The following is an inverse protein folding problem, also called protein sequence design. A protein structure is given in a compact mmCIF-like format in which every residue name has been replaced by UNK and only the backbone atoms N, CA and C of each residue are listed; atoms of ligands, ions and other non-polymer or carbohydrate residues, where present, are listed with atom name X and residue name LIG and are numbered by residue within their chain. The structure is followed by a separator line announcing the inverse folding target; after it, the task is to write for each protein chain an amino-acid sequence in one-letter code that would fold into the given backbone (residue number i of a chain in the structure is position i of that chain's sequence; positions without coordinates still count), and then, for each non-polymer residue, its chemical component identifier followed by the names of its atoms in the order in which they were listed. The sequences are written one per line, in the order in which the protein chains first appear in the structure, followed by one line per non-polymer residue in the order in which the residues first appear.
data_IF_927771033589
#
_entry.id   IF_927771033589
#
_cell.length_a   1.000
_cell.length_b   1.000
_cell.length_c   1.000
_cell.angle_alpha   90.00
_cell.angle_beta   90.00
_cell.angle_gamma   90.00
#
_symmetry.space_group_name_H-M   'P 1'
#
loop_
_entity.id
_entity.type
_entity.pdbx_description
1 polymer ?
#
# COMPACT_ATOMS: atom_id res chain seq x y z
N UNK A 1 -28.57 -7.91 5.01
CA UNK A 1 -27.15 -8.29 4.86
C UNK A 1 -26.13 -7.04 4.19
N UNK A 2 -26.04 -6.49 5.39
CA UNK A 2 -24.51 -5.63 4.59
C UNK A 2 -23.53 -5.99 4.94
N UNK A 3 -23.00 -6.61 3.70
CA UNK A 3 -21.49 -7.00 3.57
C UNK A 3 -20.63 -6.10 4.41
N UNK A 4 -20.19 -6.33 5.44
CA UNK A 4 -19.00 -5.08 6.20
C UNK A 4 -17.91 -4.96 5.75
N UNK A 5 -17.90 -4.50 4.28
CA UNK A 5 -16.36 -4.12 4.08
C UNK A 5 -15.61 -3.28 5.19
N UNK A 6 -15.50 -3.42 6.20
CA UNK A 6 -14.40 -2.22 7.32
C UNK A 6 -12.86 -2.65 7.03
N UNK A 7 -12.38 -2.90 5.71
CA UNK A 7 -10.91 -3.09 5.36
C UNK A 7 -10.62 -2.35 4.20
N UNK A 8 -9.82 -1.13 4.73
CA UNK A 8 -9.25 -0.39 3.65
C UNK A 8 -7.87 -1.05 2.96
N UNK A 9 -7.53 -2.17 3.20
CA UNK A 9 -6.61 -3.00 2.62
C UNK A 9 -7.39 -3.85 1.41
N UNK A 10 -8.77 -3.86 1.09
CA UNK A 10 -9.86 -4.12 -0.18
C UNK A 10 -10.27 -2.76 -0.79
N UNK A 11 -10.16 -1.21 -0.46
CA UNK A 11 -10.11 -0.23 -1.33
C UNK A 11 -9.07 0.43 -2.49
N UNK A 12 -8.06 -0.58 -2.01
CA UNK A 12 -6.83 -0.56 -3.22
C UNK A 12 -6.81 -1.95 -3.81
N UNK A 13 -7.55 -1.89 -5.22
CA UNK A 13 -7.90 -2.44 -6.42
C UNK A 13 -6.41 -2.33 -7.02
N UNK A 14 -5.19 -3.61 -6.91
CA UNK A 14 -3.92 -2.59 -7.32
C UNK A 14 -4.41 -3.66 -8.98
N UNK A 15 -4.38 -2.93 -9.48
CA UNK A 15 -4.27 -3.22 -11.51
C UNK A 15 -2.51 -3.32 -11.57
N UNK A 16 -1.90 -4.46 -11.92
CA UNK A 16 -0.97 -4.06 -12.34
C UNK A 16 -0.95 -4.42 -13.57
N UNK A 17 -0.34 -3.73 -14.59
CA UNK A 17 -0.85 -3.28 -16.06
C UNK A 17 -0.45 -4.36 -17.36
N UNK A 18 -1.12 -5.35 -17.98
CA UNK A 18 -0.06 -6.47 -18.36
C UNK A 18 0.88 -6.33 -19.22
N UNK A 19 1.22 -4.43 -19.02
CA UNK A 19 2.81 -4.06 -19.86
C UNK A 19 4.18 -5.13 -19.18
N UNK A 20 3.75 -5.67 -18.21
CA UNK A 20 4.60 -6.63 -17.24
C UNK A 20 4.63 -8.10 -17.81
N UNK A 21 4.21 -8.57 -18.91
CA UNK A 21 4.07 -10.20 -19.26
C UNK A 21 4.90 -10.63 -19.23
N UNK A 22 6.19 -9.69 -19.80
CA UNK A 22 7.74 -9.88 -19.80
C UNK A 22 8.20 -10.32 -18.29
N UNK A 23 8.03 -9.26 -17.26
CA UNK A 23 8.22 -9.03 -16.20
C UNK A 23 6.81 -9.95 -14.72
N UNK A 24 6.95 -10.54 -15.42
CA UNK A 24 6.25 -11.40 -13.92
C UNK A 24 7.11 -12.13 -12.72
N UNK A 25 7.99 -11.26 -12.88
CA UNK A 25 9.56 -11.37 -12.31
C UNK A 25 8.86 -12.14 -10.60
N UNK A 26 8.61 -12.55 -10.39
CA UNK A 26 8.75 -13.07 -8.88
C UNK A 26 9.37 -12.04 -8.02
N UNK A 27 9.31 -10.47 -7.87
CA UNK A 27 10.01 -9.71 -7.48
C UNK A 27 9.47 -9.91 -5.91
N UNK A 28 10.89 -10.40 -5.20
CA UNK A 28 10.79 -10.63 -3.91
C UNK A 28 10.21 -9.03 -3.30
N UNK A 29 9.99 -9.20 -1.65
CA UNK A 29 9.48 -7.72 -1.41
C UNK A 29 10.71 -6.97 -1.02
N UNK A 30 10.69 -5.34 -1.90
CA UNK A 30 11.61 -4.91 -1.61
C UNK A 30 12.89 -4.72 -3.26
N UNK A 31 12.39 -5.94 -3.61
CA UNK A 31 13.37 -5.76 -4.98
C UNK A 31 13.20 -4.65 -6.18
N UNK A 32 13.99 -4.38 -6.05
CA UNK A 32 14.09 -2.82 -7.15
C UNK A 32 14.74 -4.04 -8.60
N UNK A 33 13.49 -3.87 -9.86
CA UNK A 33 13.84 -4.45 -11.14
C UNK A 33 15.00 -3.96 -11.47
N UNK A 34 15.58 -4.56 -12.62
CA UNK A 34 17.03 -3.83 -13.10
C UNK A 34 15.71 -3.98 -14.72
N UNK A 35 15.85 -2.58 -14.91
CA UNK A 35 15.14 -1.99 -15.85
C UNK A 35 16.36 -2.15 -17.21
N UNK A 36 15.79 -3.04 -18.54
CA UNK A 36 16.37 -2.99 -19.45
C UNK A 36 16.05 -1.83 -20.39
N UNK A 37 14.90 -1.54 -20.49
CA UNK A 37 13.98 0.02 -21.30
C UNK A 37 13.54 0.79 -20.12
N UNK A 38 13.44 1.91 -20.55
CA UNK A 38 12.10 2.97 -19.83
C UNK A 38 11.32 2.62 -19.02
N UNK A 39 10.77 2.09 -20.29
CA UNK A 39 8.89 1.34 -19.60
C UNK A 39 9.04 0.37 -18.42
N UNK A 40 9.99 0.07 -17.82
CA UNK A 40 10.41 -0.97 -17.12
C UNK A 40 10.09 -0.56 -15.53
N UNK A 41 10.95 0.78 -15.42
CA UNK A 41 10.51 1.86 -14.36
C UNK A 41 9.14 1.49 -13.81
N UNK A 42 8.39 1.62 -14.63
CA UNK A 42 6.61 1.77 -14.05
C UNK A 42 6.06 0.57 -13.25
N UNK A 43 6.09 0.98 -12.22
CA UNK A 43 6.11 -0.26 -11.05
C UNK A 43 4.26 -0.44 -11.51
N UNK A 44 3.51 0.06 -11.88
CA UNK A 44 1.81 -0.18 -12.12
C UNK A 44 0.94 0.57 -11.60
N UNK A 45 -0.33 0.63 -11.46
CA UNK A 45 -1.39 1.80 -10.92
C UNK A 45 -1.56 1.17 -9.74
N UNK A 46 -1.97 2.50 -9.07
CA UNK A 46 -2.85 2.23 -7.63
C UNK A 46 -4.37 3.46 -8.15
N UNK A 47 -5.64 2.73 -7.71
CA UNK A 47 -6.59 2.94 -7.67
C UNK A 47 -6.83 3.11 -6.89
N UNK A 48 -7.28 4.24 -5.89
CA UNK A 48 -7.83 4.79 -4.84
C UNK A 48 -10.20 4.94 -5.01
N UNK A 49 -10.36 4.10 -4.11
CA UNK A 49 -11.70 4.81 -4.18
C UNK A 49 -11.69 5.93 -2.74
N UNK A 50 -11.77 7.08 -3.49
CA UNK A 50 -11.73 8.12 -2.38
C UNK A 50 -13.11 7.95 -1.23
N UNK A 51 -13.89 8.18 -2.11
CA UNK A 51 -14.95 8.31 -1.44
C UNK A 51 -15.51 6.97 -0.52
N UNK A 52 -14.48 5.81 -0.71
CA UNK A 52 -14.84 4.53 0.00
C UNK A 52 -13.90 5.21 0.92
N UNK A 53 -12.88 5.61 0.72
CA UNK A 53 -11.77 6.01 1.96
C UNK A 53 -12.54 6.82 2.66
N UNK A 54 -13.06 7.83 2.31
CA UNK A 54 -13.33 8.97 3.41
C UNK A 54 -14.57 8.63 4.23
N UNK A 55 -15.47 7.44 3.77
CA UNK A 55 -16.52 7.06 4.97
C UNK A 55 -16.28 5.79 5.59
N UNK A 56 -14.79 5.35 5.64
CA UNK A 56 -14.46 4.70 6.30
C UNK A 56 -13.24 5.05 7.93
N UNK A 57 -12.94 6.88 7.30
CA UNK A 57 -12.24 8.04 7.91
C UNK A 57 -13.47 7.78 9.56
N UNK A 58 -12.87 7.24 10.66
CA UNK A 58 -13.78 8.07 12.25
C UNK A 58 -13.65 9.33 12.27
N UNK A 59 -14.52 9.68 12.91
CA UNK A 59 -15.34 10.82 13.41
C UNK A 59 -13.26 11.75 13.51
N UNK A 60 -12.69 11.22 14.64
CA UNK A 60 -11.34 11.99 15.05
C UNK A 60 -9.80 11.46 13.87
N UNK A 61 -10.11 10.86 13.04
CA UNK A 61 -9.29 10.58 11.82
C UNK A 61 -8.97 11.67 10.69
N UNK A 62 -8.07 12.21 10.60
CA UNK A 62 -7.91 13.14 9.41
C UNK A 62 -7.99 12.23 8.08
N UNK A 63 -8.86 12.67 7.16
CA UNK A 63 -9.18 12.19 5.97
C UNK A 63 -7.57 12.06 5.27
N UNK A 64 -6.79 13.08 4.88
CA UNK A 64 -5.67 13.19 4.62
C UNK A 64 -4.44 12.56 5.02
N UNK A 65 -4.14 11.70 6.07
CA UNK A 65 -3.66 11.39 6.82
C UNK A 65 -3.97 9.37 6.15
N UNK A 66 -5.52 9.12 6.54
CA UNK A 66 -5.94 7.78 6.02
C UNK A 66 -5.36 8.18 4.46
N UNK A 67 -5.52 9.22 3.45
CA UNK A 67 -5.59 8.69 2.21
C UNK A 67 -4.00 8.87 1.99
N UNK A 68 -3.31 9.21 2.93
CA UNK A 68 -2.09 8.85 2.76
C UNK A 68 -0.99 7.51 3.33
N UNK A 69 -1.69 6.63 4.60
CA UNK A 69 -1.44 5.91 5.11
C UNK A 69 -2.08 4.93 3.62
N UNK A 70 -3.00 4.68 3.29
CA UNK A 70 -3.58 4.09 2.05
C UNK A 70 -2.74 4.20 0.48
N UNK A 71 -2.58 5.24 0.46
CA UNK A 71 -1.36 5.41 -0.64
C UNK A 71 -0.25 4.59 -0.52
N UNK A 72 0.09 4.67 0.63
CA UNK A 72 1.71 4.07 1.14
C UNK A 72 2.09 2.87 1.14
N UNK A 73 0.36 1.81 1.63
CA UNK A 73 -0.01 0.43 1.34
C UNK A 73 -0.04 0.05 0.19
N UNK A 74 -0.77 1.23 -0.84
CA UNK A 74 -0.96 0.13 -2.16
C UNK A 74 0.76 0.47 -2.52
N UNK A 75 1.99 1.34 -2.57
CA UNK A 75 3.37 1.68 -2.72
C UNK A 75 3.85 0.54 -2.34
N UNK A 76 3.64 -0.18 -1.07
CA UNK A 76 4.49 -1.68 -0.46
C UNK A 76 4.05 -2.62 -1.84
N UNK A 77 2.95 -2.51 -1.83
CA UNK A 77 2.48 -4.31 -3.22
C UNK A 77 2.87 -3.74 -4.60
N UNK A 78 3.02 -2.42 -4.89
CA UNK A 78 3.51 -2.30 -6.05
C UNK A 78 4.74 -2.84 -5.76
N UNK A 79 5.90 -2.59 -5.21
CA UNK A 79 7.18 -3.21 -4.63
C UNK A 79 7.22 -4.45 -3.95
N UNK A 80 6.54 -5.81 -4.38
CA UNK A 80 6.57 -6.98 -3.90
C UNK A 80 5.76 -7.07 -2.74
N UNK A 81 5.68 -6.22 -1.99
CA UNK A 81 5.06 -6.87 -0.55
C UNK A 81 4.12 -7.30 -0.49
N UNK A 82 3.94 -8.08 0.67
CA UNK A 82 2.26 -8.79 1.05
C UNK A 82 2.21 -9.30 2.52
N UNK A 83 0.79 -9.19 2.56
CA UNK A 83 0.42 -10.02 3.45
C UNK A 83 -0.91 -11.07 4.02
N UNK A 84 -0.20 -11.77 2.93
CA UNK A 84 -0.71 -13.26 3.02
C UNK A 84 -0.60 -13.99 4.43
N UNK A 85 0.49 -13.82 5.21
CA UNK A 85 0.82 -14.78 5.89
C UNK A 85 1.55 -13.95 7.02
N UNK A 86 1.67 -14.60 8.12
CA UNK A 86 2.49 -13.63 9.61
C UNK A 86 3.80 -12.94 9.22
N UNK A 87 4.41 -13.87 8.01
CA UNK A 87 5.89 -13.80 7.87
C UNK A 87 6.08 -12.77 6.77
N UNK A 88 5.71 -12.78 5.80
CA UNK A 88 5.02 -11.66 4.53
C UNK A 88 4.93 -10.63 5.39
N UNK A 89 3.58 -10.29 6.02
CA UNK A 89 2.97 -9.56 6.78
C UNK A 89 3.99 -8.34 7.94
N UNK A 90 4.49 -8.95 8.55
CA UNK A 90 5.62 -9.08 9.38
C UNK A 90 6.83 -7.61 8.48
N UNK A 91 7.28 -8.28 7.46
CA UNK A 91 7.61 -7.47 6.31
C UNK A 91 7.70 -6.40 5.88
N UNK A 92 6.20 -6.46 5.61
CA UNK A 92 5.17 -5.31 4.65
C UNK A 92 4.54 -4.72 5.72
N UNK A 93 4.85 -4.36 7.05
CA UNK A 93 4.27 -3.82 8.45
C UNK A 93 5.81 -3.13 8.64
N UNK A 94 7.31 -3.90 8.57
CA UNK A 94 7.89 -3.00 8.72
C UNK A 94 8.32 -1.94 7.98
N UNK A 95 8.16 -1.83 7.05
CA UNK A 95 8.25 -1.27 5.35
C UNK A 95 7.31 -0.01 5.36
N UNK A 96 6.22 -0.41 5.94
CA UNK A 96 4.96 0.54 5.76
C UNK A 96 5.77 1.82 7.37
N UNK A 97 5.99 1.19 8.39
CA UNK A 97 6.13 1.82 9.21
C UNK A 97 7.49 2.79 9.16
N UNK A 98 8.69 2.61 8.61
CA UNK A 98 9.53 2.93 8.02
C UNK A 98 9.29 4.01 6.77
N UNK A 99 8.42 4.06 6.01
CA UNK A 99 8.03 5.41 5.24
C UNK A 99 7.49 6.24 6.42
N UNK A 100 6.21 6.09 6.89
CA UNK A 100 5.27 6.72 7.31
C UNK A 100 6.47 7.36 8.31
N UNK A 101 6.83 6.67 9.16
CA UNK A 101 8.18 7.51 10.26
C UNK A 101 8.56 8.90 10.04
N UNK A 102 8.88 8.66 8.44
CA UNK A 102 9.75 9.35 7.87
C UNK A 102 9.24 10.60 7.58
N UNK A 103 7.96 10.17 7.05
CA UNK A 103 6.32 11.04 6.41
C UNK A 103 6.30 11.65 7.65
N UNK A 104 6.20 11.09 8.79
CA UNK A 104 5.65 11.70 9.92
C UNK A 104 6.38 13.14 10.44
N UNK A 105 7.91 12.53 10.57
CA UNK A 105 9.10 13.64 11.19
C UNK A 105 9.16 14.76 10.08
N UNK A 106 8.85 14.36 9.20
CA UNK A 106 8.77 15.60 7.70
C UNK A 106 7.49 16.91 7.87
N UNK A 107 6.15 16.28 8.09
CA UNK A 107 5.22 16.56 7.96
C UNK A 107 4.41 16.69 9.44
N UNK A 108 5.10 16.44 10.66
CA UNK A 108 4.53 16.98 11.86
C UNK A 108 2.94 15.98 11.87
N UNK A 109 3.25 15.11 11.21
CA UNK A 109 1.65 13.89 11.17
C UNK A 109 1.57 13.10 12.17
N UNK A 110 0.90 12.54 12.29
CA UNK A 110 0.48 11.16 13.18
C UNK A 110 0.26 10.21 12.09
N UNK A 111 0.91 9.50 11.68
CA UNK A 111 0.36 7.75 11.00
C UNK A 111 1.16 6.79 11.43
N UNK A 112 0.36 5.85 10.88
CA UNK A 112 0.17 4.48 11.66
C UNK A 112 -0.26 3.46 10.18
N UNK A 113 0.73 2.50 10.05
CA UNK A 113 0.89 1.17 9.25
C UNK A 113 -0.65 1.01 9.24
N UNK A 114 -1.40 0.82 7.40
CA UNK A 114 -2.39 0.50 7.59
C UNK A 114 -2.48 -1.47 7.80
N UNK A 115 -1.67 -1.75 7.85
CA UNK A 115 -0.98 -3.04 8.32
C UNK A 115 -1.26 -3.53 9.72
N UNK A 116 -1.30 -2.27 10.55
CA UNK A 116 -1.30 -2.69 11.75
C UNK A 116 -2.73 -3.85 12.34
N UNK A 117 -2.25 -4.83 13.26
CA UNK A 117 -3.28 -5.57 13.80
C UNK A 117 -3.93 -6.47 13.27
N UNK A 118 -3.01 -7.04 11.78
CA UNK A 118 -4.06 -7.85 10.86
C UNK A 118 -3.80 -9.08 11.86
N UNK A 119 -2.49 -9.62 11.98
CA UNK A 119 -2.20 -10.98 12.84
C UNK A 119 -1.84 -10.34 14.28
#
# INVERSE_FOLDING_TARGET
MSLVLRNLQRAIPLRRVPLRQRMEINLKAGEIPQPDFPDDYNLGDIFLGVEYIFQQCKENEDYYDILTVTATHGLCHLLGFTHNTEATWQEMYQKEKQILEELSRRTGATLQPLSRDLF
#
